data_IF_511266050775
#
_entry.id   IF_511266050775
#
_cell.length_a   1.000
_cell.length_b   1.000
_cell.length_c   1.000
_cell.angle_alpha   90.00
_cell.angle_beta   90.00
_cell.angle_gamma   90.00
#
_symmetry.space_group_name_H-M   'P 1'
#
loop_
_entity.id
_entity.type
_entity.pdbx_description
1 polymer ?
#
# COMPACT_ATOMS: atom_id res chain seq x y z
N UNK A 1 4.92 -23.76 -14.67
CA UNK A 1 4.06 -22.66 -14.14
C UNK A 1 3.31 -21.69 -15.20
N UNK A 2 1.98 -21.70 -15.28
CA UNK A 2 1.32 -21.17 -15.94
C UNK A 2 1.43 -21.27 -17.21
N UNK A 3 1.40 -22.81 -17.77
CA UNK A 3 1.54 -22.84 -19.12
C UNK A 3 -0.10 -22.84 -19.81
N UNK A 4 0.69 -21.70 -20.80
CA UNK A 4 -0.46 -21.33 -21.69
C UNK A 4 -1.36 -20.17 -21.23
N UNK A 5 -0.79 -19.37 -20.12
CA UNK A 5 -1.62 -18.16 -19.61
C UNK A 5 -0.09 -17.03 -20.21
N UNK A 6 -0.41 -15.96 -20.10
CA UNK A 6 0.34 -14.68 -20.33
C UNK A 6 0.87 -14.45 -19.14
N UNK A 7 2.04 -14.31 -19.35
CA UNK A 7 3.23 -13.62 -18.27
C UNK A 7 2.80 -13.41 -16.53
N UNK A 8 1.69 -12.66 -16.32
CA UNK A 8 1.24 -11.48 -15.55
C UNK A 8 0.54 -12.72 -15.32
N UNK A 9 -0.87 -13.50 -15.64
CA UNK A 9 -1.44 -14.06 -15.14
C UNK A 9 -0.97 -15.62 -14.92
N UNK A 10 0.22 -16.29 -15.56
CA UNK A 10 1.56 -17.42 -14.89
C UNK A 10 1.48 -17.17 -13.32
N UNK A 11 1.91 -15.25 -13.44
CA UNK A 11 2.44 -15.14 -11.91
C UNK A 11 1.52 -15.50 -10.45
N UNK A 12 0.16 -15.09 -11.07
CA UNK A 12 -0.84 -15.05 -10.53
C UNK A 12 -1.45 -16.13 -10.24
N UNK A 13 -1.43 -17.34 -10.91
CA UNK A 13 -1.91 -18.41 -10.75
C UNK A 13 -1.59 -19.43 -9.65
N UNK A 14 -2.14 -19.33 -8.14
CA UNK A 14 -1.79 -19.46 -7.17
C UNK A 14 -2.47 -21.31 -7.18
N UNK A 15 -3.00 -21.69 -7.68
CA UNK A 15 -3.52 -22.76 -7.75
C UNK A 15 -2.31 -23.62 -8.21
N UNK A 16 -1.61 -23.47 -9.48
CA UNK A 16 -0.74 -24.12 -10.44
C UNK A 16 0.69 -23.94 -9.18
N UNK A 17 1.13 -22.52 -8.47
CA UNK A 17 1.99 -22.69 -7.72
C UNK A 17 2.18 -23.84 -6.54
N UNK A 18 0.51 -23.57 -5.97
CA UNK A 18 0.45 -24.84 -4.84
C UNK A 18 0.63 -26.08 -5.46
N UNK A 19 0.31 -26.37 -6.69
CA UNK A 19 0.23 -27.67 -7.36
C UNK A 19 1.79 -28.44 -7.58
N UNK A 20 2.40 -26.86 -8.25
CA UNK A 20 4.36 -27.48 -8.45
C UNK A 20 4.98 -27.60 -7.25
N UNK A 21 4.63 -26.64 -6.02
CA UNK A 21 5.22 -27.34 -4.88
C UNK A 21 4.85 -28.29 -3.87
N UNK A 22 3.67 -28.21 -4.07
CA UNK A 22 3.70 -30.19 -3.22
C UNK A 22 4.15 -31.17 -4.34
N UNK A 23 3.90 -31.02 -5.69
CA UNK A 23 4.38 -31.97 -6.60
C UNK A 23 6.24 -32.37 -6.54
N UNK A 24 6.85 -31.20 -6.21
CA UNK A 24 8.28 -30.85 -5.45
C UNK A 24 8.68 -31.01 -4.07
N UNK A 25 7.43 -31.36 -3.05
CA UNK A 25 7.92 -31.55 -1.85
C UNK A 25 8.41 -30.30 -1.07
N UNK A 26 8.23 -29.50 -1.44
CA UNK A 26 8.78 -28.07 -0.88
C UNK A 26 8.36 -27.40 0.30
N UNK A 27 8.97 -27.44 0.96
CA UNK A 27 9.21 -27.40 2.53
C UNK A 27 8.53 -25.55 3.02
N UNK A 28 8.57 -24.58 2.25
CA UNK A 28 8.27 -23.68 2.04
C UNK A 28 8.24 -22.08 0.87
N UNK A 29 8.18 -21.25 0.84
CA UNK A 29 7.30 -20.41 -0.27
C UNK A 29 8.12 -18.99 0.18
N UNK A 30 8.69 -18.41 -0.02
CA UNK A 30 8.97 -16.94 -0.21
C UNK A 30 8.59 -16.19 -1.62
N UNK A 31 7.27 -15.01 -1.14
CA UNK A 31 6.79 -14.97 -2.58
C UNK A 31 7.55 -13.79 -2.98
N UNK A 32 8.55 -13.39 -2.78
CA UNK A 32 8.92 -12.35 -3.18
C UNK A 32 8.47 -10.74 -3.01
N UNK A 33 8.65 -9.97 -4.11
CA UNK A 33 7.84 -8.78 -4.01
C UNK A 33 6.66 -8.35 -4.92
N UNK A 34 5.75 -8.03 -4.24
CA UNK A 34 4.74 -7.23 -5.18
C UNK A 34 3.59 -8.42 -5.12
N UNK A 35 3.18 -8.55 -6.09
CA UNK A 35 2.06 -9.27 -6.62
C UNK A 35 1.15 -10.76 -5.43
N UNK A 36 2.27 -11.68 -5.59
CA UNK A 36 1.35 -12.79 -4.80
C UNK A 36 1.83 -12.05 -3.11
N UNK A 37 2.97 -11.28 -2.77
CA UNK A 37 3.33 -11.03 -1.66
C UNK A 37 2.23 -10.85 -0.77
N UNK A 38 2.02 -9.75 -1.76
CA UNK A 38 0.51 -8.47 -1.01
C UNK A 38 -0.90 -9.52 -1.04
N UNK A 39 -0.64 -10.88 -1.33
CA UNK A 39 -2.65 -11.46 -1.17
C UNK A 39 -2.27 -12.50 -0.32
N UNK A 40 -3.46 -11.90 0.55
CA UNK A 40 -3.88 -12.91 1.84
C UNK A 40 -4.62 -14.53 1.42
N UNK A 41 -5.27 -14.38 0.07
CA UNK A 41 -5.40 -15.66 -0.23
C UNK A 41 -4.41 -16.53 -0.81
N UNK A 42 -3.01 -16.54 -1.02
CA UNK A 42 -2.53 -16.79 -1.29
C UNK A 42 -1.71 -17.50 0.01
N UNK A 43 -1.33 -16.27 0.49
CA UNK A 43 -0.75 -16.84 1.79
C UNK A 43 -1.58 -17.83 2.67
N UNK A 44 -2.89 -17.75 2.69
CA UNK A 44 -3.64 -19.09 3.23
C UNK A 44 -3.53 -20.18 2.62
N UNK A 45 -3.87 -20.40 1.36
CA UNK A 45 -3.43 -21.06 0.42
C UNK A 45 -2.19 -22.39 0.66
N UNK A 46 -0.96 -21.45 0.71
CA UNK A 46 -0.06 -22.22 1.07
C UNK A 46 0.20 -22.68 2.45
N UNK A 47 -0.66 -22.18 3.34
CA UNK A 47 -0.33 -22.84 4.62
C UNK A 47 -1.43 -23.79 5.06
N UNK A 48 -2.29 -23.73 4.26
CA UNK A 48 -3.43 -24.74 3.91
C UNK A 48 -3.02 -26.09 3.06
N UNK A 49 -1.90 -25.68 2.49
CA UNK A 49 -1.40 -27.00 1.74
C UNK A 49 -0.24 -27.72 2.49
N UNK A 50 0.30 -27.05 3.97
CA UNK A 50 0.91 -27.59 4.89
C UNK A 50 2.24 -27.05 4.37
N UNK A 51 2.80 -25.79 3.38
CA UNK A 51 3.70 -25.47 3.57
C UNK A 51 4.06 -23.89 3.96
N UNK A 52 5.04 -23.87 4.32
CA UNK A 52 5.59 -22.28 5.43
C UNK A 52 5.32 -21.27 4.01
N UNK A 53 4.76 -20.13 4.49
CA UNK A 53 4.76 -19.04 3.88
C UNK A 53 5.47 -18.13 4.53
N UNK A 54 6.62 -18.09 3.37
CA UNK A 54 7.70 -16.85 4.29
C UNK A 54 7.26 -15.38 4.24
N UNK A 55 6.65 -14.55 5.14
CA UNK A 55 5.71 -13.56 4.99
C UNK A 55 4.73 -13.50 6.26
N UNK A 56 3.95 -12.38 6.10
CA UNK A 56 3.21 -12.15 7.38
C UNK A 56 2.17 -13.56 7.00
N UNK A 57 1.02 -13.34 8.16
CA UNK A 57 0.04 -14.50 8.40
C UNK A 57 -0.98 -13.26 7.97
N UNK A 58 -1.72 -14.60 6.98
CA UNK A 58 -2.97 -14.17 6.34
C UNK A 58 -3.79 -13.04 6.54
N UNK A 59 -4.62 -13.21 7.71
CA UNK A 59 -5.08 -12.17 8.22
C UNK A 59 -4.31 -10.31 8.34
N UNK A 60 -3.07 -11.04 8.96
CA UNK A 60 -2.27 -9.49 8.99
C UNK A 60 -2.08 -8.82 7.29
N UNK A 61 -2.06 -9.43 6.20
CA UNK A 61 -1.83 -8.84 5.06
C UNK A 61 -3.13 -8.48 4.61
N UNK A 62 -4.09 -9.11 5.07
CA UNK A 62 -5.81 -8.32 4.74
C UNK A 62 -5.97 -7.31 5.73
N UNK A 63 -5.79 -7.09 6.94
CA UNK A 63 -6.04 -5.79 7.36
C UNK A 63 -4.88 -4.37 7.63
N UNK A 64 -3.73 -4.76 6.68
CA UNK A 64 -2.46 -3.96 6.65
C UNK A 64 -3.05 -3.68 5.01
N UNK A 65 -3.27 -4.50 4.21
CA UNK A 65 -3.87 -3.83 2.48
C UNK A 65 -5.04 -3.32 2.64
N UNK A 66 -6.00 -3.16 3.89
CA UNK A 66 -6.83 -2.39 3.85
C UNK A 66 -6.18 -0.47 4.51
N UNK A 67 -6.21 0.46 3.85
CA UNK A 67 -5.84 1.95 4.14
C UNK A 67 -6.28 2.55 5.68
N UNK A 68 -7.98 1.86 5.65
CA UNK A 68 -8.57 2.02 7.17
C UNK A 68 -8.32 1.66 8.04
N UNK A 69 -8.35 -0.17 7.62
CA UNK A 69 -7.81 -0.92 8.79
C UNK A 69 -6.47 -0.80 9.28
N UNK A 70 -5.36 -0.54 8.45
CA UNK A 70 -4.28 -0.13 8.72
C UNK A 70 -3.75 1.30 9.66
N UNK A 71 -4.69 1.99 9.32
CA UNK A 71 -4.56 3.39 10.35
C UNK A 71 -5.32 3.20 11.26
N UNK A 72 -6.56 2.24 11.87
CA UNK A 72 -7.27 2.09 13.01
C UNK A 72 -6.31 1.15 13.96
N UNK A 73 -5.36 -0.09 13.11
CA UNK A 73 -4.61 -0.79 13.81
C UNK A 73 -3.22 0.10 14.31
N UNK A 74 -2.35 1.03 13.72
CA UNK A 74 -1.84 1.71 13.59
C UNK A 74 -2.13 2.64 15.71
N UNK A 75 -2.79 3.48 15.41
CA UNK A 75 -3.61 4.23 16.27
C UNK A 75 -4.12 3.45 17.22
N UNK A 76 -4.73 2.00 17.33
CA UNK A 76 -4.71 1.61 18.80
C UNK A 76 -3.18 0.66 19.46
N UNK A 77 -2.07 0.59 18.54
CA UNK A 77 -0.92 0.42 18.68
C UNK A 77 0.00 1.65 19.45
N UNK A 78 -0.38 2.87 19.04
CA UNK A 78 -0.05 4.27 19.40
C UNK A 78 1.37 4.46 18.51
N UNK A 79 0.98 4.28 16.88
CA UNK A 79 2.24 4.15 15.94
C UNK A 79 1.54 5.68 15.63
N UNK A 80 2.26 6.95 14.93
CA UNK A 80 1.98 8.17 14.49
C UNK A 80 1.76 8.05 12.87
N UNK A 81 0.59 8.65 12.83
CA UNK A 81 0.14 8.57 11.18
C UNK A 81 -0.38 9.86 10.76
N UNK A 82 0.42 9.60 9.01
CA UNK A 82 -0.46 11.40 9.06
C UNK A 82 -1.44 11.65 9.29
N UNK A 83 -1.99 13.14 9.76
CA UNK A 83 -2.78 13.33 9.62
C UNK A 83 -3.95 13.08 8.82
N UNK A 84 -5.42 12.91 8.91
CA UNK A 84 -6.24 12.75 7.49
C UNK A 84 -7.55 12.63 8.73
N UNK A 85 -8.48 12.79 6.86
CA UNK A 85 -10.21 12.95 7.76
C UNK A 85 -10.26 11.25 8.19
N UNK A 86 -11.13 10.99 9.27
CA UNK A 86 -11.37 9.62 9.87
C UNK A 86 -12.74 9.35 8.62
N UNK A 87 -13.51 9.78 7.30
CA UNK A 87 -14.49 9.51 6.92
C UNK A 87 -14.23 10.38 5.57
N UNK A 88 -15.21 9.95 4.46
CA UNK A 88 -15.17 10.54 2.83
C UNK A 88 -15.59 12.31 3.16
N UNK A 89 -15.26 13.16 2.61
CA UNK A 89 -15.45 14.38 2.71
C UNK A 89 -16.27 14.76 1.49
N UNK A 90 -17.58 15.35 1.65
CA UNK A 90 -18.80 15.43 0.87
C UNK A 90 -18.56 17.04 0.31
N UNK A 91 -17.97 17.78 1.18
CA UNK A 91 -18.09 19.11 0.96
C UNK A 91 -16.97 19.72 1.30
N UNK A 92 -16.77 21.39 0.77
CA UNK A 92 -15.83 22.15 1.28
C UNK A 92 -16.41 22.64 3.01
N UNK A 93 -17.15 22.66 3.20
CA UNK A 93 -17.29 22.84 4.55
C UNK A 93 -16.94 21.67 5.49
N UNK A 94 -17.11 20.67 5.09
CA UNK A 94 -17.03 19.82 5.81
C UNK A 94 -15.41 19.50 6.48
N UNK A 95 -14.75 19.58 5.19
CA UNK A 95 -12.83 19.85 5.38
C UNK A 95 -12.69 20.80 6.20
N UNK A 96 -12.97 22.27 6.41
CA UNK A 96 -12.83 23.13 7.05
C UNK A 96 -12.87 23.27 8.55
N UNK A 97 -13.18 22.12 9.38
CA UNK A 97 -12.72 21.69 10.56
C UNK A 97 -11.08 21.38 11.04
N UNK A 98 -11.18 19.73 9.70
CA UNK A 98 -9.38 19.46 9.66
C UNK A 98 -8.82 20.35 9.24
N UNK A 99 -9.08 21.23 8.04
CA UNK A 99 -7.85 21.96 7.83
C UNK A 99 -7.74 23.18 8.15
N UNK A 100 -8.50 23.45 9.82
CA UNK A 100 -8.08 24.52 10.69
C UNK A 100 -7.26 23.97 11.61
N UNK A 101 -7.23 22.54 12.18
CA UNK A 101 -6.22 21.46 12.90
C UNK A 101 -4.91 21.35 12.44
N UNK A 102 -4.89 21.01 11.03
CA UNK A 102 -3.79 20.48 10.30
C UNK A 102 -2.85 21.64 9.78
N UNK A 103 -3.77 22.53 9.21
CA UNK A 103 -3.02 23.39 8.52
C UNK A 103 -2.61 23.26 6.90
N UNK A 104 -2.38 23.88 6.25
CA UNK A 104 -1.56 23.85 4.81
C UNK A 104 -0.24 23.34 4.81
N UNK A 105 -0.01 22.60 3.81
CA UNK A 105 -0.45 22.03 2.78
C UNK A 105 -1.15 20.80 2.91
N UNK A 106 -2.60 20.21 2.21
CA UNK A 106 -3.08 19.45 2.52
C UNK A 106 -3.05 18.45 0.75
N UNK A 107 -3.76 17.37 1.10
CA UNK A 107 -3.89 16.29 -0.14
C UNK A 107 -5.12 15.96 -0.11
N UNK A 108 -6.16 16.12 -1.44
CA UNK A 108 -7.02 15.20 -1.79
C UNK A 108 -6.96 14.27 -2.44
N UNK A 109 -7.29 13.45 -2.29
CA UNK A 109 -7.40 11.75 -2.44
C UNK A 109 -8.58 11.14 -2.92
N UNK A 110 -8.35 11.00 -4.24
CA UNK A 110 -9.96 9.70 -4.21
C UNK A 110 -9.89 8.98 -3.45
N UNK A 111 -10.93 8.10 -3.02
CA UNK A 111 -10.61 7.05 -2.33
C UNK A 111 -10.31 5.62 -3.35
N UNK A 112 -11.22 5.65 -4.59
CA UNK A 112 -10.43 4.37 -5.24
C UNK A 112 -9.78 4.43 -6.29
N UNK A 113 -8.39 5.69 -5.81
CA UNK A 113 -7.09 6.51 -6.57
C UNK A 113 -6.05 4.96 -6.19
N UNK A 114 -5.57 5.07 -7.02
CA UNK A 114 -4.08 4.74 -6.40
C UNK A 114 -3.00 4.92 -7.72
N UNK A 115 -1.67 4.78 -7.58
CA UNK A 115 -0.53 4.93 -8.43
C UNK A 115 -0.36 6.50 -8.11
N UNK A 116 -0.80 7.27 -6.98
CA UNK A 116 -0.71 8.99 -7.56
C UNK A 116 -2.33 9.31 -8.69
N UNK A 117 -3.19 8.71 -9.13
CA UNK A 117 -3.75 9.14 -9.99
C UNK A 117 -5.02 9.49 -8.81
N UNK A 118 -5.42 10.96 -8.93
CA UNK A 118 -6.46 11.47 -8.22
C UNK A 118 -6.57 11.49 -7.34
N UNK A 119 -5.08 12.34 -6.99
CA UNK A 119 -4.63 13.16 -5.60
C UNK A 119 -4.16 14.78 -6.17
N UNK A 120 -4.44 15.66 -5.41
CA UNK A 120 -4.26 16.98 -5.83
C UNK A 120 -3.70 17.22 -4.24
N UNK A 121 -2.72 18.20 -4.30
CA UNK A 121 -2.22 18.89 -3.46
C UNK A 121 -2.44 20.82 -3.35
N UNK A 122 -3.01 21.05 -2.18
CA UNK A 122 -3.39 22.33 -1.76
C UNK A 122 -3.01 23.35 -1.01
N UNK A 123 -2.35 24.40 -1.42
CA UNK A 123 -1.31 24.90 -0.48
C UNK A 123 -2.27 26.49 0.22
N UNK A 124 -2.93 26.17 -0.20
CA UNK A 124 -3.96 27.54 0.32
C UNK A 124 -5.41 27.61 0.63
N UNK A 125 -6.15 28.04 1.26
CA UNK A 125 -7.41 28.43 1.72
C UNK A 125 -8.37 28.25 0.16
N UNK A 126 -7.56 29.38 -0.13
CA UNK A 126 -8.25 30.27 -1.60
C UNK A 126 -8.36 29.14 -2.45
N UNK A 127 -7.64 28.19 -3.00
CA UNK A 127 -7.46 27.40 -3.99
C UNK A 127 -8.14 25.99 -3.59
N UNK A 128 -8.22 26.16 -2.27
CA UNK A 128 -8.97 24.72 -1.89
C UNK A 128 -10.38 24.41 -2.65
N UNK A 129 -11.08 25.14 -2.76
CA UNK A 129 -12.46 24.70 -3.14
C UNK A 129 -12.92 24.52 -4.27
N UNK A 130 -12.10 25.00 -5.49
CA UNK A 130 -11.66 24.31 -6.93
C UNK A 130 -10.89 23.70 -7.42
N UNK A 131 -10.11 23.18 -6.03
CA UNK A 131 -9.05 21.94 -6.14
C UNK A 131 -10.08 20.81 -5.93
N UNK A 132 -10.83 20.85 -4.59
CA UNK A 132 -11.74 19.84 -4.03
C UNK A 132 -12.79 19.91 -5.59
N UNK A 133 -13.44 20.49 -6.18
CA UNK A 133 -14.72 20.37 -7.25
C UNK A 133 -13.75 19.46 -7.90
N UNK A 134 -12.50 20.03 -8.65
CA UNK A 134 -12.15 19.18 -9.82
C UNK A 134 -11.27 17.74 -8.82
N UNK A 135 -10.84 17.73 -7.97
CA UNK A 135 -10.68 16.49 -7.22
C UNK A 135 -12.14 15.15 -7.49
N UNK A 136 -13.21 15.76 -7.25
CA UNK A 136 -14.73 15.03 -7.03
C UNK A 136 -14.71 14.60 -8.33
N UNK A 137 -14.99 15.68 -9.25
CA UNK A 137 -15.01 15.65 -10.62
C UNK A 137 -14.02 14.21 -11.72
N UNK A 138 -12.97 14.34 -11.32
CA UNK A 138 -11.84 13.49 -11.60
C UNK A 138 -11.90 12.12 -11.01
N UNK A 139 -12.43 12.13 -9.42
CA UNK A 139 -13.16 10.97 -9.13
C UNK A 139 -14.01 10.26 -9.36
N UNK A 140 -14.95 10.55 -10.15
CA UNK A 140 -16.07 10.12 -10.59
C UNK A 140 -16.18 9.58 -12.33
N UNK A 141 -15.18 10.81 -12.70
CA UNK A 141 -15.01 10.20 -14.23
C UNK A 141 -13.69 9.19 -14.38
N UNK A 142 -13.00 8.92 -13.72
CA UNK A 142 -12.14 8.28 -13.51
C UNK A 142 -12.22 6.85 -12.90
N UNK A 143 -13.03 6.49 -11.76
CA UNK A 143 -13.50 5.56 -11.16
C UNK A 143 -14.80 5.24 -11.10
N UNK A 144 -15.56 6.29 -11.34
CA UNK A 144 -16.99 5.86 -10.97
C UNK A 144 -17.52 6.64 -9.69
N UNK A 145 -16.83 6.86 -9.11
CA UNK A 145 -16.68 7.15 -7.43
C UNK A 145 -16.25 8.39 -7.09
N UNK A 146 -17.09 9.36 -6.46
CA UNK A 146 -16.81 10.72 -6.44
C UNK A 146 -15.87 11.05 -4.77
N UNK A 147 -15.96 10.01 -4.42
CA UNK A 147 -15.50 9.81 -2.73
C UNK A 147 -14.29 10.49 -3.05
N UNK A 148 -14.01 11.59 -2.06
CA UNK A 148 -12.69 11.90 -1.37
C UNK A 148 -12.10 12.08 -0.26
N UNK A 149 -10.92 12.02 0.27
CA UNK A 149 -10.10 12.34 1.55
C UNK A 149 -9.33 13.02 1.46
N UNK A 150 -9.19 14.23 2.54
CA UNK A 150 -8.14 14.91 2.94
C UNK A 150 -7.46 14.61 3.52
N UNK A 151 -6.13 14.58 3.78
CA UNK A 151 -4.78 14.46 4.41
C UNK A 151 -3.56 15.57 4.63
N UNK A 152 -3.06 15.79 5.54
CA UNK A 152 -1.94 16.52 5.67
C UNK A 152 -1.01 16.29 4.89
N UNK A 153 -0.65 17.17 3.45
CA UNK A 153 0.44 17.11 2.36
C UNK A 153 1.76 16.91 3.35
N UNK A 154 2.48 15.98 3.15
CA UNK A 154 3.99 16.29 3.66
C UNK A 154 5.23 16.75 2.51
N UNK A 155 5.31 17.39 2.37
CA UNK A 155 6.53 18.13 1.44
C UNK A 155 7.76 17.50 1.80
N UNK A 156 8.54 17.37 0.17
CA UNK A 156 9.23 16.22 0.27
C UNK A 156 9.73 14.91 1.42
N UNK A 157 8.83 13.99 1.66
CA UNK A 157 8.81 13.21 2.91
C UNK A 157 9.81 12.03 2.16
N UNK A 158 10.74 11.63 3.24
CA UNK A 158 11.34 10.28 3.43
C UNK A 158 10.86 9.47 3.27
N UNK A 159 10.79 8.31 2.43
CA UNK A 159 10.27 6.89 2.62
C UNK A 159 11.27 5.70 3.20
N UNK A 160 10.90 5.73 4.88
CA UNK A 160 11.39 4.76 5.13
C UNK A 160 10.44 3.88 5.67
N UNK A 161 11.41 2.52 5.39
CA UNK A 161 10.59 1.07 5.40
C UNK A 161 11.77 0.56 6.49
N UNK A 162 11.03 -0.42 7.62
CA UNK A 162 11.78 -0.80 8.69
C UNK A 162 11.59 -2.48 8.01
N UNK A 163 12.54 -2.98 7.77
CA UNK A 163 12.71 -5.09 7.55
C UNK A 163 12.67 -5.34 9.08
N UNK A 164 11.29 -6.61 9.53
CA UNK A 164 11.04 -7.05 10.04
C UNK A 164 11.23 -8.67 10.25
N UNK A 165 11.63 -9.36 10.71
CA UNK A 165 11.46 -11.00 11.12
C UNK A 165 11.27 -11.87 12.08
N UNK A 166 10.37 -12.60 11.62
CA UNK A 166 9.40 -13.16 13.04
C UNK A 166 9.68 -14.64 13.09
N UNK A 167 9.81 -15.65 14.32
CA UNK A 167 9.90 -16.88 13.92
C UNK A 167 8.63 -17.57 14.18
N UNK A 168 7.42 -17.21 14.15
CA UNK A 168 6.00 -17.70 14.51
C UNK A 168 6.17 -17.87 15.51
N UNK A 169 6.47 -17.54 16.45
CA UNK A 169 6.72 -18.39 17.81
C UNK A 169 7.11 -17.20 19.39
N UNK A 170 6.52 -15.92 18.55
CA UNK A 170 5.78 -14.78 19.12
C UNK A 170 7.24 -13.58 19.38
N UNK A 171 8.43 -14.43 18.67
CA UNK A 171 9.74 -13.60 18.55
C UNK A 171 9.26 -12.33 17.36
N UNK A 172 10.06 -11.27 17.56
CA UNK A 172 10.64 -10.69 15.96
C UNK A 172 11.58 -9.59 16.62
N UNK A 173 12.29 -9.75 15.26
CA UNK A 173 13.20 -8.56 15.28
C UNK A 173 12.78 -7.38 13.99
N UNK A 174 13.76 -6.51 14.27
CA UNK A 174 14.28 -5.21 13.07
C UNK A 174 15.22 -5.87 12.75
N UNK A 175 15.61 -5.35 11.22
CA UNK A 175 16.79 -5.41 10.68
C UNK A 175 17.49 -4.11 10.23
N UNK A 176 16.89 -3.08 10.90
CA UNK A 176 17.39 -1.68 10.94
C UNK A 176 16.38 -0.76 9.43
N UNK A 177 16.95 0.53 9.54
CA UNK A 177 15.94 1.35 8.54
C UNK A 177 16.61 1.21 7.15
N UNK A 178 15.81 1.11 6.32
CA UNK A 178 16.00 1.63 4.83
C UNK A 178 15.22 2.45 4.28
N UNK A 179 15.92 3.32 3.69
CA UNK A 179 15.64 4.73 2.82
C UNK A 179 15.43 4.42 1.11
N UNK A 180 14.25 4.45 0.86
CA UNK A 180 13.69 3.79 -0.26
C UNK A 180 12.96 5.63 -0.90
N UNK A 181 13.37 6.39 -0.19
CA UNK A 181 13.10 8.02 -0.94
C UNK A 181 13.49 8.16 -2.23
N UNK A 182 14.17 7.03 -2.39
CA UNK A 182 14.77 7.64 -3.96
C UNK A 182 14.40 6.68 -5.01
N UNK A 183 13.23 6.87 -5.86
CA UNK A 183 12.65 5.38 -7.05
C UNK A 183 13.40 5.62 -7.86
N UNK A 184 13.23 4.29 -7.93
CA UNK A 184 14.08 3.40 -9.48
C UNK A 184 13.78 4.14 -10.73
N UNK A 185 12.23 4.88 -10.68
CA UNK A 185 11.91 5.16 -11.89
C UNK A 185 11.89 6.46 -12.31
N UNK A 186 12.34 6.96 -11.48
CA UNK A 186 13.06 8.57 -11.33
C UNK A 186 14.87 8.62 -11.23
N UNK A 187 15.37 7.73 -11.27
CA UNK A 187 16.79 7.16 -11.30
C UNK A 187 17.71 7.07 -12.73
N UNK A 188 17.94 7.47 -13.26
CA UNK A 188 19.27 7.12 -14.10
C UNK A 188 20.26 6.42 -13.66
N UNK A 189 20.22 6.32 -12.33
CA UNK A 189 20.87 5.40 -11.62
C UNK A 189 21.10 4.07 -12.56
N UNK A 190 22.04 3.89 -12.89
CA UNK A 190 22.03 2.18 -13.23
C UNK A 190 23.29 1.68 -12.39
N UNK A 191 22.34 0.75 -11.91
CA UNK A 191 23.77 -0.48 -10.62
C UNK A 191 24.78 -0.43 -11.81
N UNK A 192 25.75 -0.23 -11.27
CA UNK A 192 26.71 -1.14 -11.87
C UNK A 192 26.86 -2.47 -11.90
N UNK A 193 26.88 -3.04 -13.17
CA UNK A 193 26.59 -4.32 -13.93
C UNK A 193 27.90 -4.60 -13.13
N UNK A 194 28.44 -5.17 -11.87
CA UNK A 194 29.49 -5.87 -12.24
C UNK A 194 29.43 -7.36 -12.62
N UNK A 195 30.11 -6.80 -14.21
CA UNK A 195 30.63 -8.28 -14.86
C UNK A 195 32.17 -8.63 -14.74
N UNK A 196 31.89 -9.94 -13.93
CA UNK A 196 33.27 -10.41 -13.37
C UNK A 196 32.23 -11.59 -13.64
#
# INVERSE_FOLDING_TARGET
MGKGLAPVAAYLAIDDIIRIAKENEVDMIHPGYGFLAENPEFARKVEDAGIAFVGPRPETIDALGDKTKARDLARAANVPIVPGTPGPISSYEAAEPFIKEVGFPVIIKAAMGGGGRGMRVVWSMNDFQASFERAVSEARSAFGDPTVFIERFLDKPRHIEVQLLSDGQGNCIHLFERDCSVPVSYTHLTLPTNRE
#
